data_IF_646126966258
#
_entry.id   IF_646126966258
#
_cell.length_a   1.000
_cell.length_b   1.000
_cell.length_c   1.000
_cell.angle_alpha   90.00
_cell.angle_beta   90.00
_cell.angle_gamma   90.00
#
_symmetry.space_group_name_H-M   'P 1'
#
loop_
_entity.id
_entity.type
_entity.pdbx_description
1 polymer ?
#
# COMPACT_ATOMS: atom_id res chain seq x y z
N UNK A 1 -4.52 -1.16 -11.64
CA UNK A 1 -3.29 -1.99 -12.04
C UNK A 1 -2.34 -1.02 -12.41
N UNK A 2 -1.47 -0.50 -12.00
CA UNK A 2 -0.39 0.57 -12.72
C UNK A 2 0.52 -0.11 -13.75
N UNK A 3 0.52 -1.27 -13.95
CA UNK A 3 1.64 -2.01 -14.61
C UNK A 3 0.10 -3.40 -15.60
N UNK A 4 0.45 -4.22 -16.16
CA UNK A 4 -0.36 -4.83 -16.93
C UNK A 4 0.16 -6.34 -16.47
N UNK A 5 -0.47 -7.84 -16.97
CA UNK A 5 -0.18 -8.98 -16.52
C UNK A 5 1.04 -8.92 -17.23
N UNK A 6 1.43 -9.10 -18.46
CA UNK A 6 2.75 -9.67 -19.41
C UNK A 6 4.18 -8.86 -18.27
N UNK A 7 4.26 -7.91 -17.87
CA UNK A 7 5.21 -7.16 -17.20
C UNK A 7 5.47 -7.87 -15.73
N UNK A 8 4.46 -8.73 -15.07
CA UNK A 8 5.29 -9.72 -14.13
C UNK A 8 6.18 -10.50 -14.39
N UNK A 9 6.49 -10.74 -15.37
CA UNK A 9 7.52 -11.74 -15.45
C UNK A 9 8.83 -11.15 -14.92
N UNK A 10 9.05 -9.92 -14.93
CA UNK A 10 9.95 -8.77 -15.17
C UNK A 10 10.19 -8.87 -13.54
N UNK A 11 9.67 -9.05 -12.45
CA UNK A 11 9.44 -8.88 -10.92
C UNK A 11 10.93 -9.94 -10.42
N UNK A 12 11.18 -8.91 -9.77
CA UNK A 12 12.08 -9.85 -8.19
C UNK A 12 11.66 -10.59 -7.67
N UNK A 13 10.48 -9.78 -7.05
CA UNK A 13 9.75 -10.44 -5.78
C UNK A 13 8.15 -10.01 -6.14
N UNK A 14 7.02 -11.14 -6.19
CA UNK A 14 6.01 -10.88 -6.10
C UNK A 14 5.15 -11.18 -5.16
N UNK A 15 4.17 -10.22 -4.19
CA UNK A 15 3.63 -10.45 -3.41
C UNK A 15 2.13 -10.42 -3.67
N UNK A 16 1.27 -11.64 -3.07
CA UNK A 16 -0.01 -11.77 -3.07
C UNK A 16 -0.85 -11.51 -1.97
N UNK A 17 -1.01 -11.00 -1.49
CA UNK A 17 -1.58 -9.93 -0.39
C UNK A 17 -3.24 -9.48 -1.03
N UNK A 18 -4.27 -10.62 -0.14
CA UNK A 18 -5.76 -9.88 -0.20
C UNK A 18 -6.07 -10.86 -1.37
N UNK A 19 -5.31 -11.65 -2.39
CA UNK A 19 -6.02 -12.13 -3.91
C UNK A 19 -5.65 -13.50 -3.67
N UNK A 20 -6.28 -14.33 -4.57
CA UNK A 20 -5.73 -15.71 -5.38
C UNK A 20 -5.76 -16.39 -6.51
N UNK A 21 -4.39 -15.74 -6.77
CA UNK A 21 -4.32 -15.46 -7.91
C UNK A 21 -4.66 -16.73 -9.12
N UNK A 22 -4.01 -17.78 -8.53
CA UNK A 22 -4.18 -19.26 -9.08
C UNK A 22 -5.49 -19.48 -9.83
N UNK A 23 -6.47 -19.44 -8.41
CA UNK A 23 -7.72 -19.42 -8.88
C UNK A 23 -8.56 -18.77 -9.57
N UNK A 24 -8.35 -17.49 -9.56
CA UNK A 24 -8.94 -15.95 -9.33
C UNK A 24 -8.96 -15.26 -11.13
N UNK A 25 -7.48 -15.55 -11.43
CA UNK A 25 -6.75 -14.77 -12.58
C UNK A 25 -6.02 -15.83 -13.42
N UNK A 26 -5.58 -17.44 -13.27
CA UNK A 26 -5.28 -18.52 -13.26
C UNK A 26 -4.37 -18.08 -14.66
N UNK A 27 -4.41 -17.41 -15.60
CA UNK A 27 -3.49 -16.91 -16.83
C UNK A 27 -2.87 -16.22 -16.62
N UNK A 28 -2.87 -15.17 -15.17
CA UNK A 28 -2.07 -13.88 -15.20
C UNK A 28 -0.78 -14.82 -13.95
N UNK A 29 -1.14 -15.92 -13.79
CA UNK A 29 0.07 -17.01 -12.95
C UNK A 29 1.15 -17.44 -13.60
N UNK A 30 0.68 -17.70 -15.35
CA UNK A 30 1.93 -17.61 -16.34
C UNK A 30 2.95 -16.71 -16.10
N UNK A 31 2.84 -15.48 -16.02
CA UNK A 31 3.49 -14.40 -16.09
C UNK A 31 4.34 -14.29 -15.08
N UNK A 32 3.67 -14.85 -13.50
CA UNK A 32 4.50 -15.01 -12.43
C UNK A 32 5.52 -15.82 -12.42
N UNK A 33 4.90 -17.15 -12.68
CA UNK A 33 5.58 -18.56 -13.01
C UNK A 33 7.15 -18.08 -14.00
N UNK A 34 6.86 -17.43 -15.03
CA UNK A 34 8.18 -16.75 -15.47
C UNK A 34 9.30 -16.32 -15.12
N UNK A 35 8.49 -15.19 -14.06
CA UNK A 35 9.43 -14.22 -12.98
C UNK A 35 9.86 -15.38 -12.45
N UNK A 36 9.52 -16.42 -11.69
CA UNK A 36 9.68 -17.56 -10.60
C UNK A 36 11.00 -18.58 -11.28
N UNK A 37 10.69 -18.65 -12.55
CA UNK A 37 11.35 -19.49 -13.96
C UNK A 37 12.86 -18.70 -13.72
N UNK A 38 12.82 -17.42 -13.64
CA UNK A 38 14.08 -16.42 -14.22
C UNK A 38 14.51 -16.12 -12.77
N UNK A 39 14.12 -16.86 -11.89
CA UNK A 39 14.78 -17.18 -9.82
C UNK A 39 14.33 -15.68 -8.86
N UNK A 40 13.31 -15.06 -9.72
CA UNK A 40 11.73 -14.25 -9.12
C UNK A 40 11.59 -15.01 -8.20
N UNK A 41 10.99 -14.48 -6.48
CA UNK A 41 10.24 -15.17 -5.55
C UNK A 41 8.97 -14.82 -5.45
N UNK A 42 8.06 -15.68 -4.98
CA UNK A 42 6.42 -15.04 -4.51
C UNK A 42 5.99 -15.73 -2.82
N UNK A 43 5.45 -14.27 -3.05
CA UNK A 43 5.22 -14.36 -1.26
C UNK A 43 4.19 -14.54 -1.57
N UNK A 44 3.04 -15.15 -0.58
CA UNK A 44 1.28 -15.06 -0.47
C UNK A 44 1.48 -15.20 1.01
N UNK A 45 0.20 -13.75 1.52
CA UNK A 45 -0.08 -13.68 2.81
C UNK A 45 -1.48 -13.47 2.73
N UNK A 46 -2.32 -14.59 3.19
CA UNK A 46 -3.72 -15.11 2.85
C UNK A 46 -3.68 -15.93 4.79
N UNK A 47 -5.27 -15.52 4.99
CA UNK A 47 -5.91 -16.10 5.90
C UNK A 47 -5.58 -18.07 5.79
N UNK A 48 -5.96 -18.10 4.53
CA UNK A 48 -5.74 -19.40 4.41
C UNK A 48 -4.81 -19.90 3.22
N UNK A 49 -4.32 -21.09 3.53
CA UNK A 49 -3.28 -21.84 2.81
C UNK A 49 -4.40 -22.28 1.15
N UNK A 50 -3.82 -21.52 0.47
CA UNK A 50 -4.49 -21.54 -0.86
C UNK A 50 -3.83 -22.42 -2.08
N UNK A 51 -4.55 -22.20 -3.29
CA UNK A 51 -3.57 -22.96 -4.28
C UNK A 51 -2.57 -22.20 -4.89
N UNK A 52 -2.56 -20.46 -4.52
CA UNK A 52 -1.75 -19.65 -4.67
C UNK A 52 -0.45 -20.06 -4.00
N UNK A 53 -0.88 -20.42 -2.15
CA UNK A 53 0.14 -20.61 -1.34
C UNK A 53 0.62 -21.73 -1.75
N UNK A 54 0.10 -22.84 -2.24
CA UNK A 54 1.21 -24.03 -2.34
C UNK A 54 1.66 -23.50 -3.59
N UNK A 55 2.39 -22.65 -4.49
CA UNK A 55 3.04 -21.82 -5.27
C UNK A 55 4.26 -21.35 -4.68
N UNK A 56 4.19 -20.56 -3.36
CA UNK A 56 4.61 -19.13 -2.75
C UNK A 56 6.21 -20.29 -2.48
N UNK A 57 7.00 -19.53 -2.29
CA UNK A 57 8.62 -19.56 -1.37
C UNK A 57 7.87 -19.02 -0.16
N UNK A 58 7.41 -18.27 0.21
CA UNK A 58 6.69 -17.55 1.38
C UNK A 58 5.27 -17.53 2.20
N UNK A 59 4.41 -18.35 2.54
CA UNK A 59 3.34 -18.02 3.15
C UNK A 59 3.36 -17.37 4.32
N UNK A 60 2.77 -16.62 4.73
CA UNK A 60 2.50 -15.79 5.60
C UNK A 60 0.36 -16.30 6.07
N UNK A 61 0.46 -16.75 7.44
CA UNK A 61 -1.14 -16.35 7.52
C UNK A 61 -1.29 -14.97 8.19
N UNK A 62 -2.48 -14.29 8.02
CA UNK A 62 -2.82 -13.01 8.71
C UNK A 62 -4.45 -13.59 8.73
N UNK A 63 -4.64 -12.85 10.16
CA UNK A 63 -6.30 -12.75 10.32
C UNK A 63 -7.05 -11.36 9.61
N UNK A 64 -8.48 -11.96 9.14
CA UNK A 64 -8.77 -11.01 8.50
C UNK A 64 -9.38 -9.95 8.99
N UNK A 65 -8.86 -8.78 8.09
CA UNK A 65 -9.42 -7.43 8.63
C UNK A 65 -8.12 -6.55 8.81
N UNK A 66 -7.09 -7.21 9.25
CA UNK A 66 -5.93 -6.50 9.85
C UNK A 66 -4.26 -6.51 8.65
N UNK A 67 -4.87 -6.16 7.52
CA UNK A 67 -3.95 -6.04 6.34
C UNK A 67 -3.27 -4.82 6.64
N UNK A 68 -4.16 -3.83 7.04
CA UNK A 68 -3.29 -2.50 7.44
C UNK A 68 -2.34 -2.45 8.25
N UNK A 69 -2.68 -3.41 9.34
CA UNK A 69 -1.50 -3.65 10.49
C UNK A 69 0.13 -3.99 9.74
N UNK A 70 -0.39 -5.04 9.17
CA UNK A 70 0.52 -5.91 8.18
C UNK A 70 1.56 -4.96 7.49
N UNK A 71 0.49 -3.96 6.44
CA UNK A 71 1.05 -3.25 5.84
C UNK A 71 2.21 -2.27 6.24
N UNK A 72 1.46 -1.67 7.52
CA UNK A 72 2.22 -0.30 8.29
C UNK A 72 3.72 -1.39 8.54
N UNK A 73 3.30 -2.28 8.95
CA UNK A 73 4.69 -2.99 9.62
C UNK A 73 5.71 -3.07 8.32
N UNK A 74 5.33 -3.61 7.28
CA UNK A 74 6.26 -3.59 6.41
C UNK A 74 7.04 -2.01 6.01
N UNK A 75 6.13 -1.12 6.03
CA UNK A 75 6.18 0.40 5.83
C UNK A 75 7.43 0.67 7.32
N UNK A 76 7.22 0.79 8.34
CA UNK A 76 8.14 0.56 9.51
C UNK A 76 9.56 -0.17 9.22
N UNK A 77 9.10 -1.47 9.04
CA UNK A 77 10.54 -2.41 8.81
C UNK A 77 11.30 -1.65 7.27
N UNK A 78 10.52 -1.36 6.67
CA UNK A 78 11.70 -0.70 5.12
C UNK A 78 12.44 0.61 5.40
N UNK A 79 11.68 1.38 6.75
CA UNK A 79 12.42 3.09 7.06
C UNK A 79 13.40 2.08 8.19
N UNK A 80 13.45 1.23 8.94
CA UNK A 80 13.88 1.22 10.42
C UNK A 80 15.23 0.54 9.96
N UNK A 81 15.19 -0.43 8.30
CA UNK A 81 16.65 -0.72 7.90
C UNK A 81 16.94 -0.57 6.68
N UNK A 82 16.33 0.80 6.24
CA UNK A 82 17.25 2.10 5.01
C UNK A 82 16.61 1.11 3.81
N UNK A 83 15.82 0.47 4.31
CA UNK A 83 15.82 -0.16 2.50
C UNK A 83 14.55 0.20 2.01
N UNK A 84 14.30 1.49 1.90
CA UNK A 84 13.73 2.68 0.98
C UNK A 84 14.46 3.05 -0.11
N UNK A 85 14.19 3.57 -1.22
CA UNK A 85 14.74 4.39 -2.17
C UNK A 85 14.78 5.52 -1.94
N UNK A 86 15.85 6.12 -0.94
CA UNK A 86 15.54 7.77 -0.58
C UNK A 86 15.64 8.66 -2.12
N UNK A 87 16.34 8.75 -3.29
CA UNK A 87 16.45 9.64 -4.08
C UNK A 87 15.23 9.55 -4.90
N UNK A 88 14.50 8.39 -4.94
CA UNK A 88 13.23 8.38 -5.05
C UNK A 88 11.89 9.02 -4.38
N UNK A 89 12.12 8.84 -3.10
CA UNK A 89 11.30 9.55 -2.15
C UNK A 89 11.31 10.79 -1.73
N UNK A 90 12.41 11.28 -2.10
CA UNK A 90 12.81 13.13 -2.33
C UNK A 90 12.05 13.40 -3.58
N UNK A 91 12.66 12.67 -4.69
CA UNK A 91 12.09 13.06 -6.03
C UNK A 91 10.90 13.36 -6.48
N UNK A 92 10.05 12.25 -6.20
CA UNK A 92 9.30 11.57 -6.79
C UNK A 92 7.73 11.47 -6.01
N UNK A 93 8.13 11.67 -4.67
CA UNK A 93 6.77 11.54 -3.93
C UNK A 93 6.45 13.21 -3.04
N UNK A 94 5.63 13.33 -1.88
CA UNK A 94 5.90 14.54 -1.54
C UNK A 94 6.43 14.49 -0.40
N UNK A 95 7.45 13.98 -0.13
CA UNK A 95 8.60 13.68 1.54
C UNK A 95 9.14 14.76 2.25
N UNK A 96 8.95 16.01 0.86
CA UNK A 96 9.15 17.26 1.27
C UNK A 96 8.62 18.24 1.89
N UNK A 97 7.39 17.91 1.20
CA UNK A 97 6.30 18.88 1.50
C UNK A 97 6.14 18.97 2.90
N UNK A 98 5.90 20.25 3.31
CA UNK A 98 5.62 21.10 4.68
C UNK A 98 4.22 20.25 5.46
N UNK A 99 3.79 19.93 5.72
CA UNK A 99 2.68 19.96 5.88
C UNK A 99 1.95 20.81 7.76
N UNK A 100 0.68 21.67 7.21
CA UNK A 100 0.20 22.59 8.55
C UNK A 100 0.59 21.87 10.41
N UNK A 101 1.50 22.86 10.98
CA UNK A 101 1.95 22.29 11.89
C UNK A 101 0.59 21.82 13.41
N UNK A 102 -0.81 22.29 12.66
CA UNK A 102 -1.65 21.87 13.50
C UNK A 102 -2.10 20.55 13.58
N UNK A 103 -1.70 20.02 12.20
CA UNK A 103 -1.97 18.51 12.17
C UNK A 103 -1.32 17.40 13.24
N UNK A 104 -2.40 16.86 13.30
CA UNK A 104 -1.66 15.65 14.66
C UNK A 104 -2.49 14.23 14.35
N UNK A 105 -2.14 13.76 15.67
CA UNK A 105 -2.51 12.06 15.78
C UNK A 105 -2.26 12.10 17.25
N UNK A 106 -3.39 11.85 17.93
CA UNK A 106 -3.40 10.89 19.09
C UNK A 106 -3.94 9.97 19.48
N UNK A 107 -4.16 8.72 20.45
CA UNK A 107 -5.02 7.86 20.58
C UNK A 107 -5.64 7.18 19.50
N UNK A 108 -5.64 6.79 18.43
CA UNK A 108 -6.22 6.20 17.13
C UNK A 108 -7.23 7.52 16.49
N UNK A 109 -7.28 8.87 16.90
CA UNK A 109 -7.57 9.73 16.01
C UNK A 109 -7.13 10.83 15.64
N UNK A 110 -6.85 11.44 14.47
CA UNK A 110 -6.38 12.65 13.72
C UNK A 110 -7.01 13.80 14.29
N UNK A 111 -6.33 14.66 14.15
CA UNK A 111 -6.88 16.09 14.45
C UNK A 111 -8.41 16.61 13.64
N UNK A 112 -9.20 17.40 14.02
CA UNK A 112 -10.85 17.24 13.15
C UNK A 112 -11.37 16.58 13.77
N UNK A 113 -11.33 15.25 14.62
CA UNK A 113 -12.12 14.05 14.69
C UNK A 113 -13.28 14.72 15.65
N UNK A 114 -14.49 14.37 14.84
CA UNK A 114 -15.83 14.90 16.08
C UNK A 114 -16.85 13.76 15.81
N UNK A 115 -17.52 13.67 16.68
CA UNK A 115 -18.61 12.53 16.71
C UNK A 115 -19.76 12.74 16.01
N UNK A 116 -19.91 11.69 14.45
CA UNK A 116 -21.06 11.48 13.39
C UNK A 116 -21.56 10.87 13.99
N UNK A 117 -23.01 10.68 14.58
CA UNK A 117 -24.04 10.06 14.94
C UNK A 117 -25.06 9.94 14.13
N UNK A 118 -24.95 10.49 12.96
CA UNK A 118 -26.15 10.42 11.47
C UNK A 118 -25.50 9.34 10.83
N UNK A 119 -23.58 9.44 10.68
CA UNK A 119 -23.35 8.14 10.16
C UNK A 119 -23.73 6.88 10.52
N UNK A 120 -23.77 6.86 12.33
CA UNK A 120 -24.11 5.25 12.85
C UNK A 120 -23.32 5.39 13.77
N UNK A 121 -23.57 4.79 15.28
CA UNK A 121 -22.99 4.83 16.38
C UNK A 121 -21.41 4.43 16.45
N UNK A 122 -21.07 5.45 16.92
CA UNK A 122 -19.19 5.46 17.08
C UNK A 122 -18.82 5.29 15.78
N UNK A 123 -19.42 6.30 15.26
CA UNK A 123 -18.69 6.70 13.69
C UNK A 123 -18.41 7.97 14.15
N UNK A 124 -17.07 8.84 13.34
CA UNK A 124 -16.41 9.40 13.36
C UNK A 124 -16.67 10.54 12.21
N UNK A 125 -16.98 11.67 12.19
CA UNK A 125 -16.10 12.96 10.86
C UNK A 125 -14.94 13.33 10.85
N UNK A 126 -14.31 14.07 10.43
CA UNK A 126 -13.13 14.76 10.34
C UNK A 126 -13.36 15.84 9.84
N UNK A 127 -13.06 17.28 10.45
CA UNK A 127 -12.63 18.38 9.73
C UNK A 127 -11.54 18.33 9.37
N UNK A 128 -10.82 18.97 8.00
CA UNK A 128 -9.92 18.47 7.55
C UNK A 128 -8.66 19.90 7.37
N UNK A 129 -9.50 20.72 7.56
CA UNK A 129 -8.97 22.18 7.83
C UNK A 129 -7.11 22.26 8.18
N UNK A 130 -6.74 21.33 9.05
CA UNK A 130 -5.64 20.56 9.52
C UNK A 130 -4.71 20.30 8.13
N UNK A 131 -5.66 19.52 7.52
CA UNK A 131 -4.79 18.34 6.63
C UNK A 131 -4.42 18.73 5.62
N UNK A 132 -3.41 19.97 5.24
CA UNK A 132 -3.24 20.92 4.62
C UNK A 132 -1.74 21.28 4.53
N UNK A 133 -1.09 21.19 3.44
CA UNK A 133 0.30 21.93 3.43
C UNK A 133 0.42 23.20 3.77
N UNK A 134 1.39 23.63 3.95
CA UNK A 134 1.85 25.25 4.80
C UNK A 134 1.91 25.30 2.80
N UNK A 135 1.68 27.11 2.78
CA UNK A 135 1.86 27.30 1.36
C UNK A 135 2.50 28.92 1.63
N UNK A 136 3.84 29.24 0.64
CA UNK A 136 3.72 30.38 0.80
C UNK A 136 3.62 31.74 0.13
N UNK A 137 3.74 32.74 0.02
CA UNK A 137 3.49 33.50 -0.23
C UNK A 137 2.67 33.94 -2.06
N UNK A 138 3.00 32.94 -2.71
CA UNK A 138 2.57 32.42 -4.09
C UNK A 138 1.53 31.83 -4.55
N UNK A 139 1.49 31.08 -3.06
CA UNK A 139 0.51 29.79 -2.59
C UNK A 139 1.13 28.60 -3.17
N UNK A 140 2.54 28.58 -3.43
CA UNK A 140 2.87 27.41 -3.75
C UNK A 140 3.40 26.17 -2.63
N UNK A 141 3.05 25.11 -2.20
CA UNK A 141 3.73 24.19 -1.53
C UNK A 141 4.86 24.48 -0.90
N UNK A 142 5.60 24.74 0.61
CA UNK A 142 6.51 24.96 0.82
C UNK A 142 7.43 23.32 1.22
N UNK A 143 8.33 23.57 1.06
CA UNK A 143 9.27 22.39 1.08
C UNK A 143 10.54 22.34 1.84
N UNK A 144 10.77 20.90 2.60
CA UNK A 144 12.20 21.07 2.65
C UNK A 144 12.77 19.88 1.80
N UNK A 145 13.64 20.12 1.10
CA UNK A 145 15.25 18.96 0.71
C UNK A 145 15.30 18.19 1.54
N UNK A 146 15.86 18.40 2.93
CA UNK A 146 16.82 18.31 3.17
C UNK A 146 16.07 17.27 4.52
N UNK A 147 14.74 17.01 4.41
CA UNK A 147 13.64 16.34 5.27
C UNK A 147 13.97 16.15 6.51
N UNK A 148 14.14 17.55 6.83
CA UNK A 148 15.15 17.64 8.44
C UNK A 148 13.63 18.20 9.32
N UNK A 149 12.89 19.16 8.51
CA UNK A 149 11.78 19.61 9.17
C UNK A 149 10.85 18.70 10.12
N UNK A 150 10.40 18.86 10.91
CA UNK A 150 9.43 17.85 11.82
C UNK A 150 8.19 18.23 11.45
N UNK A 151 7.43 18.99 10.74
CA UNK A 151 7.03 19.20 9.81
C UNK A 151 6.57 18.78 8.52
N UNK A 152 7.90 18.49 7.82
CA UNK A 152 7.15 17.29 6.72
C UNK A 152 7.24 16.17 6.75
N UNK A 153 6.56 16.20 5.60
CA UNK A 153 5.80 14.58 5.07
C UNK A 153 6.85 13.53 6.02
N UNK A 154 7.83 13.41 5.51
CA UNK A 154 8.69 12.52 5.85
C UNK A 154 8.82 12.15 7.33
N UNK A 155 9.11 13.30 8.19
CA UNK A 155 9.53 13.02 9.96
C UNK A 155 7.81 12.62 10.25
N UNK A 156 7.01 13.29 10.13
CA UNK A 156 5.24 13.05 9.74
C UNK A 156 5.67 11.44 10.18
N UNK A 157 5.69 11.33 8.80
CA UNK A 157 5.56 9.57 8.00
C UNK A 157 6.13 8.68 8.87
N UNK A 158 7.26 8.96 9.55
CA UNK A 158 8.13 8.38 10.40
C UNK A 158 7.48 7.81 11.71
N UNK A 159 7.43 9.12 12.43
CA UNK A 159 6.94 9.18 13.23
C UNK A 159 5.50 8.26 13.64
N UNK A 160 4.70 8.37 12.43
CA UNK A 160 3.07 7.52 12.50
C UNK A 160 3.37 6.48 12.03
N UNK A 161 4.30 5.93 11.81
CA UNK A 161 4.63 4.16 11.69
C UNK A 161 5.20 3.38 12.24
N UNK A 162 6.06 4.11 13.03
CA UNK A 162 7.32 3.34 14.12
C UNK A 162 6.32 2.95 15.37
N UNK A 163 4.96 2.81 15.53
CA UNK A 163 4.13 1.94 16.25
C UNK A 163 3.97 0.84 15.99
N UNK A 164 4.66 0.32 14.67
CA UNK A 164 3.94 -1.09 14.23
C UNK A 164 5.32 -1.39 13.88
N UNK A 165 5.98 -1.86 15.68
CA UNK A 165 7.20 -2.67 15.08
C UNK A 165 6.38 -4.01 15.23
N UNK A 166 7.68 -5.26 14.77
CA UNK A 166 7.51 -6.91 14.67
C UNK A 166 6.17 -7.23 15.76
N UNK A 167 6.68 -7.01 17.20
CA UNK A 167 6.05 -7.65 18.02
C UNK A 167 4.45 -7.19 17.91
N UNK A 168 4.23 -5.81 18.04
CA UNK A 168 2.44 -4.91 17.46
C UNK A 168 2.12 -5.48 16.26
N UNK A 169 2.46 -5.87 15.05
CA UNK A 169 2.37 -6.68 13.81
C UNK A 169 2.19 -7.83 14.09
N UNK A 170 2.45 -8.94 15.20
CA UNK A 170 2.48 -9.59 15.25
C UNK A 170 0.98 -9.97 15.87
N UNK A 171 1.03 -9.19 16.88
CA UNK A 171 -0.03 -9.42 17.94
C UNK A 171 -1.30 -9.10 17.32
N UNK A 172 -1.21 -8.27 16.16
CA UNK A 172 -2.55 -7.40 15.68
C UNK A 172 -2.98 -8.34 14.91
N UNK A 173 -1.65 -9.34 13.97
CA UNK A 173 -2.09 -10.00 12.70
C UNK A 173 -2.50 -11.29 13.16
N UNK A 174 -2.02 -12.24 14.10
CA UNK A 174 -1.79 -13.11 14.37
C UNK A 174 -0.80 -14.19 13.57
N UNK A 175 -0.09 -13.24 12.75
CA UNK A 175 1.23 -13.74 11.85
C UNK A 175 2.24 -14.14 12.78
N UNK A 176 3.17 -14.97 12.97
CA UNK A 176 4.39 -15.46 13.79
C UNK A 176 5.54 -14.29 13.10
N UNK A 177 6.05 -13.55 14.02
CA UNK A 177 6.64 -12.24 13.84
C UNK A 177 8.35 -13.02 13.12
N UNK A 178 8.64 -14.48 12.93
CA UNK A 178 9.70 -14.86 12.18
C UNK A 178 8.96 -14.90 10.64
N UNK A 179 7.67 -15.22 10.80
CA UNK A 179 7.61 -15.18 9.33
C UNK A 179 6.98 -13.92 8.74
N UNK A 180 6.59 -12.77 9.43
CA UNK A 180 6.48 -11.01 9.06
C UNK A 180 7.74 -11.00 8.65
N UNK A 181 8.65 -10.89 9.32
CA UNK A 181 10.32 -10.53 9.04
C UNK A 181 10.40 -11.21 8.03
N UNK A 182 10.61 -12.11 7.55
CA UNK A 182 10.87 -13.24 6.50
C UNK A 182 10.42 -12.82 5.41
N UNK A 183 9.02 -12.43 5.60
CA UNK A 183 8.34 -11.42 4.42
C UNK A 183 8.73 -9.78 4.12
N UNK A 184 8.84 -9.35 5.20
CA UNK A 184 9.15 -7.91 5.19
C UNK A 184 10.80 -7.72 4.51
N UNK A 185 11.54 -8.78 4.68
CA UNK A 185 13.24 -9.16 4.45
C UNK A 185 12.80 -9.07 2.98
N UNK A 186 11.92 -10.40 2.61
CA UNK A 186 12.27 -10.63 1.61
C UNK A 186 11.36 -9.36 0.48
N UNK A 187 10.49 -8.77 0.69
CA UNK A 187 9.62 -7.78 0.03
C UNK A 187 10.73 -6.42 -0.29
N UNK A 188 10.84 -5.87 1.05
CA UNK A 188 11.15 -4.64 0.88
C UNK A 188 12.85 -4.89 0.79
N UNK A 189 13.38 -5.93 -0.05
CA UNK A 189 14.58 -6.24 -0.45
C UNK A 189 14.54 -5.22 -2.29
N UNK A 190 13.52 -5.23 -2.63
CA UNK A 190 12.98 -4.41 -3.60
C UNK A 190 13.57 -3.08 -3.55
N UNK A 191 13.65 -2.58 -2.72
CA UNK A 191 13.96 -1.11 -2.59
C UNK A 191 15.02 -0.86 -3.45
N UNK A 192 16.08 -1.85 -3.49
CA UNK A 192 17.29 -1.82 -4.04
C UNK A 192 17.04 -1.53 -5.79
N UNK A 193 17.71 -0.12 -6.44
CA UNK A 193 17.36 0.04 -7.65
C UNK A 193 17.33 -0.97 -9.01
N UNK A 194 18.13 -1.83 -8.70
CA UNK A 194 18.21 -2.92 -9.55
C UNK A 194 17.11 -3.55 -9.75
N UNK A 195 16.25 -3.84 -8.67
CA UNK A 195 14.85 -4.61 -8.45
C UNK A 195 13.48 -4.08 -8.66
N UNK A 196 12.95 -5.06 -8.89
CA UNK A 196 11.79 -5.48 -8.37
C UNK A 196 10.44 -6.09 -8.18
N UNK A 197 9.89 -4.87 -7.44
CA UNK A 197 8.23 -5.64 -6.87
C UNK A 197 7.62 -5.55 -7.06
N UNK A 198 6.48 -6.38 -7.11
CA UNK A 198 5.33 -6.79 -7.99
C UNK A 198 4.08 -6.73 -6.53
N UNK A 199 3.24 -5.70 -6.55
CA UNK A 199 2.17 -5.73 -5.24
C UNK A 199 0.67 -6.27 -6.21
N UNK A 200 0.64 -7.45 -5.82
CA UNK A 200 -0.47 -8.40 -6.54
C UNK A 200 -2.00 -8.45 -4.89
N UNK A 201 -3.20 -7.38 -5.92
CA UNK A 201 -4.13 -7.95 -4.72
C UNK A 201 -5.61 -8.04 -5.40
N UNK A 202 -6.94 -8.33 -4.98
CA UNK A 202 -7.72 -8.11 -5.60
C UNK A 202 -8.70 -7.54 -4.28
N UNK A 203 -10.16 -8.30 -4.36
CA UNK A 203 -10.67 -8.31 -3.60
C UNK A 203 -10.28 -8.90 -1.87
N UNK A 204 -9.83 -9.36 -1.08
CA UNK A 204 -8.81 -9.08 -0.58
C UNK A 204 -8.88 -8.44 0.67
N UNK A 205 -8.38 -6.92 -0.13
CA UNK A 205 -7.69 -6.31 0.62
C UNK A 205 -9.16 -4.85 0.59
N UNK A 206 -10.29 -4.73 -0.22
CA UNK A 206 -11.18 -3.65 -0.43
C UNK A 206 -12.34 -3.58 0.37
N UNK A 207 -12.81 -5.00 0.55
CA UNK A 207 -14.25 -5.23 1.12
C UNK A 207 -14.41 -5.16 3.22
N UNK A 208 -13.33 -4.29 3.35
CA UNK A 208 -13.36 -4.00 5.02
C UNK A 208 -13.75 -2.10 5.02
N UNK A 209 -14.51 -1.67 6.20
CA UNK A 209 -14.63 -0.42 6.34
C UNK A 209 -12.98 0.66 5.96
N UNK A 210 -12.20 0.01 6.30
CA UNK A 210 -10.77 0.51 6.37
C UNK A 210 -10.36 0.19 4.82
N UNK A 211 -10.64 -0.43 4.06
CA UNK A 211 -10.52 -0.88 2.93
C UNK A 211 -9.81 0.09 1.32
N UNK A 212 -9.45 1.00 1.59
CA UNK A 212 -9.10 2.34 0.78
C UNK A 212 -7.83 2.64 1.76
N UNK A 213 -7.99 1.78 3.17
CA UNK A 213 -6.30 2.92 3.59
C UNK A 213 -5.70 1.20 3.31
N UNK A 214 -6.26 0.33 3.09
CA UNK A 214 -5.49 -0.78 2.91
C UNK A 214 -4.77 -0.47 1.39
N UNK A 215 -5.51 -0.47 0.53
CA UNK A 215 -4.89 0.06 -0.73
C UNK A 215 -3.92 1.33 -0.56
N UNK A 216 -4.49 2.37 -0.02
CA UNK A 216 -2.98 3.45 0.38
C UNK A 216 -2.14 2.70 0.97
N UNK A 217 -2.16 2.04 1.89
CA UNK A 217 -0.76 1.21 2.25
C UNK A 217 0.16 0.51 1.40
N UNK A 218 -0.40 -0.29 0.36
CA UNK A 218 0.20 -1.05 -0.73
C UNK A 218 0.63 0.08 -1.67
N UNK A 219 0.19 1.54 -1.72
CA UNK A 219 0.84 2.50 -2.86
C UNK A 219 1.73 3.35 -2.62
N UNK A 220 1.73 3.40 -0.53
CA UNK A 220 2.84 3.84 0.03
C UNK A 220 4.01 3.29 -0.33
N UNK A 221 3.78 1.98 0.39
CA UNK A 221 4.96 0.75 0.32
C UNK A 221 5.50 0.89 -0.78
N UNK A 222 4.69 0.69 -1.78
CA UNK A 222 5.19 0.70 -3.61
C UNK A 222 6.55 2.04 -3.69
N UNK A 223 5.77 3.14 -3.54
CA UNK A 223 6.40 4.62 -3.24
C UNK A 223 7.84 4.37 -2.91
N UNK A 224 7.39 3.99 -1.62
CA UNK A 224 8.69 3.74 -0.56
C UNK A 224 10.09 2.97 -1.32
N UNK A 225 9.55 1.61 -1.78
CA UNK A 225 10.60 1.30 -2.55
C UNK A 225 10.96 1.60 -3.82
N UNK A 226 10.51 2.84 -4.51
CA UNK A 226 10.45 3.04 -5.19
C UNK A 226 10.17 1.98 -7.09
N UNK A 227 8.93 1.11 -6.66
CA UNK A 227 8.59 0.11 -7.42
C UNK A 227 7.35 0.65 -8.42
N UNK A 228 7.13 2.39 -8.13
CA UNK A 228 5.95 2.77 -8.60
C UNK A 228 6.45 3.24 -10.43
N UNK A 229 6.28 2.63 -11.31
CA UNK A 229 6.73 3.49 -12.49
C UNK A 229 7.63 2.28 -13.12
N UNK A 230 7.97 0.87 -12.32
CA UNK A 230 8.83 0.40 -13.16
C UNK A 230 8.81 -1.07 -13.91
N UNK A 231 9.30 -1.59 -14.71
CA UNK A 231 8.62 -2.73 -15.34
C UNK A 231 9.10 -4.29 -13.93
N UNK A 232 8.28 -4.84 -14.05
CA UNK A 232 7.90 -5.87 -13.10
C UNK A 232 7.54 -5.28 -11.29
N UNK A 233 7.14 -4.03 -11.39
CA UNK A 233 6.68 -2.98 -10.37
C UNK A 233 5.28 -3.20 -10.20
N UNK A 234 5.31 -1.79 -9.72
CA UNK A 234 3.67 -1.31 -9.41
C UNK A 234 2.86 -2.03 -8.60
N UNK A 235 1.26 -1.14 -8.52
CA UNK A 235 0.39 -1.69 -7.86
C UNK A 235 -0.76 -2.60 -9.02
N UNK A 236 -0.65 -3.86 -8.37
CA UNK A 236 -1.63 -4.62 -9.65
C UNK A 236 -2.71 -5.02 -9.13
N UNK A 237 -3.55 -4.13 -8.86
CA UNK A 237 -5.09 -4.23 -8.75
C UNK A 237 -5.57 -5.11 -9.40
N UNK A 238 -6.04 -6.43 -9.45
CA UNK A 238 -6.58 -7.57 -10.37
C UNK A 238 -8.10 -7.14 -10.13
N UNK A 239 -8.60 -6.86 -12.29
CA UNK A 239 -10.12 -6.71 -11.99
C UNK A 239 -10.56 -7.91 -11.96
N UNK A 240 -11.53 -7.81 -11.64
CA UNK A 240 -12.98 -9.22 -11.39
C UNK A 240 -13.19 -9.61 -12.76
N UNK A 241 -14.07 -8.82 -13.09
CA UNK A 241 -15.20 -9.06 -14.68
C UNK A 241 -14.35 -8.44 -15.89
N UNK A 242 -14.63 -9.22 -16.93
CA UNK A 242 -13.87 -8.91 -17.87
C UNK A 242 -13.82 -7.35 -18.86
N UNK A 243 -14.90 -6.87 -18.03
CA UNK A 243 -14.59 -5.20 -18.67
C UNK A 243 -15.43 -4.50 -17.06
N UNK A 244 -15.22 -4.85 -15.97
CA UNK A 244 -15.34 -4.30 -14.87
C UNK A 244 -14.68 -2.75 -15.27
N UNK A 245 -13.43 -2.62 -15.26
CA UNK A 245 -12.79 -1.79 -15.92
C UNK A 245 -13.49 -0.67 -17.05
N UNK A 246 -13.81 -1.30 -17.97
CA UNK A 246 -14.82 -0.28 -19.06
C UNK A 246 -16.13 0.26 -18.63
N UNK A 247 -16.66 -0.73 -17.58
CA UNK A 247 -17.90 -0.58 -17.13
C UNK A 247 -17.74 1.03 -16.02
N UNK A 248 -16.68 1.02 -15.28
CA UNK A 248 -16.55 1.75 -14.40
C UNK A 248 -15.69 3.51 -15.58
N UNK A 249 -15.03 2.66 -16.13
CA UNK A 249 -14.71 3.93 -17.58
C UNK A 249 -15.96 4.85 -18.36
N UNK A 250 -16.97 3.98 -18.33
CA UNK A 250 -18.20 4.49 -18.92
C UNK A 250 -19.57 4.93 -18.28
N UNK A 251 -19.04 5.45 -16.71
CA UNK A 251 -20.27 5.73 -15.67
C UNK A 251 -20.83 4.72 -14.47
N UNK A 252 -20.56 3.16 -14.97
CA UNK A 252 -21.88 2.68 -14.90
C UNK A 252 -21.47 2.80 -13.08
N UNK A 253 -21.67 3.74 -12.18
CA UNK A 253 -21.72 3.72 -10.89
C UNK A 253 -22.07 5.08 -10.58
N UNK A 254 -23.07 5.46 -9.20
CA UNK A 254 -24.03 6.61 -8.85
C UNK A 254 -23.73 7.67 -9.28
N UNK A 255 -22.21 8.19 -8.52
CA UNK A 255 -21.03 8.90 -8.41
C UNK A 255 -20.62 9.99 -9.50
N UNK A 256 -20.63 9.39 -10.69
CA UNK A 256 -19.42 9.63 -12.25
C UNK A 256 -20.65 9.24 -13.19
N UNK A 257 -20.15 10.24 -14.60
CA UNK A 257 -20.64 9.80 -15.80
C UNK A 257 -18.80 9.36 -16.52
N UNK A 258 -19.13 9.17 -18.03
CA UNK A 258 -18.07 8.95 -18.70
C UNK A 258 -17.17 9.55 -18.76
N UNK A 259 -15.68 8.94 -18.52
CA UNK A 259 -14.64 9.49 -18.07
C UNK A 259 -14.31 10.06 -16.82
N UNK A 260 -14.63 9.39 -15.73
CA UNK A 260 -14.65 9.42 -14.21
C UNK A 260 -15.15 11.02 -13.94
N UNK A 261 -15.50 11.71 -14.41
CA UNK A 261 -16.50 12.93 -14.57
C UNK A 261 -17.55 12.78 -13.46
N UNK A 262 -17.37 13.71 -12.33
CA UNK A 262 -18.79 13.50 -10.94
C UNK A 262 -19.68 14.22 -11.85
N UNK A 263 -20.76 13.27 -11.48
CA UNK A 263 -22.47 13.45 -12.03
C UNK A 263 -22.69 14.92 -11.26
N UNK A 264 -23.42 15.51 -12.34
CA UNK A 264 -24.15 16.91 -12.28
C UNK A 264 -24.80 17.22 -10.85
#
# INVERSE_FOLDING_TARGET
MTNHWIDYQHADVTINLGGNTVENHPISMKWIQRSLDNGGKLIVVDPRFTRTAALADVYAPIRPGTNTAFLNGMINYAIQNDLYQEEYVKLHTNASSLVNPDFGYSDGLFTGAEDAPELGPGQMSYDKDTWTYQRDEDGNIMKDETLEDPNCVWQLFKDFYSRYDVETVSQLTGCPEDKFVEVAELYCSTGAPDKAGNFSYAMGLTQFSHGSQNVRACAILQLLLGNVGVSGGGVNAQRGQVNVQGACDMGQLYHIVTGYMPMP
#
